data_IF_152342230718
#
_entry.id   IF_152342230718
#
_cell.length_a   1.000
_cell.length_b   1.000
_cell.length_c   1.000
_cell.angle_alpha   90.00
_cell.angle_beta   90.00
_cell.angle_gamma   90.00
#
_symmetry.space_group_name_H-M   'P 1'
#
loop_
_entity.id
_entity.type
_entity.pdbx_description
1 polymer ?
#
# COMPACT_ATOMS: atom_id res chain seq x y z
N UNK A 1 26.66 17.70 -0.08
CA UNK A 1 26.26 17.24 -1.21
C UNK A 1 26.19 18.62 -2.11
N UNK A 2 27.11 18.37 -2.93
CA UNK A 2 27.25 19.43 -4.08
C UNK A 2 25.86 20.27 -4.38
N UNK A 3 25.84 21.50 -4.83
CA UNK A 3 24.37 21.94 -5.61
C UNK A 3 23.05 22.29 -4.52
N UNK A 4 23.26 21.74 -3.21
CA UNK A 4 22.28 21.68 -2.62
C UNK A 4 22.48 22.56 -1.32
N UNK A 5 23.66 22.74 -1.02
CA UNK A 5 23.54 23.50 0.44
C UNK A 5 24.01 25.12 0.38
N UNK A 6 23.19 25.48 -0.65
CA UNK A 6 22.94 26.95 -0.96
C UNK A 6 21.18 27.50 -1.09
N UNK A 7 20.64 26.15 -1.38
CA UNK A 7 19.56 26.03 -1.50
C UNK A 7 18.32 26.38 -0.35
N UNK A 8 17.44 27.17 -0.15
CA UNK A 8 16.04 27.01 0.61
C UNK A 8 15.24 26.29 0.17
N UNK A 9 14.69 25.67 1.45
CA UNK A 9 13.99 24.70 1.50
C UNK A 9 12.53 25.35 2.18
N UNK A 10 10.94 25.45 1.35
CA UNK A 10 10.03 25.02 2.24
C UNK A 10 9.68 23.88 2.32
N UNK A 11 8.68 23.43 3.19
CA UNK A 11 7.95 22.13 3.25
C UNK A 11 6.99 21.91 3.68
N UNK A 12 5.97 21.78 2.87
CA UNK A 12 4.26 21.84 2.71
C UNK A 12 4.07 20.23 3.54
N UNK A 13 3.57 19.85 4.44
CA UNK A 13 3.04 18.91 5.13
C UNK A 13 1.28 18.81 4.08
N UNK A 14 0.81 17.86 3.29
CA UNK A 14 -0.49 17.07 3.40
C UNK A 14 -0.88 16.37 4.36
N UNK A 15 -1.93 16.50 5.13
CA UNK A 15 -2.41 15.83 6.72
C UNK A 15 -3.58 15.00 5.90
N UNK A 16 -3.36 14.13 5.53
CA UNK A 16 -4.59 13.29 4.66
C UNK A 16 -4.20 11.56 5.58
N UNK A 17 -5.10 10.87 5.50
CA UNK A 17 -6.55 11.17 6.21
C UNK A 17 -6.05 11.96 7.51
N UNK A 18 -6.71 12.93 7.72
CA UNK A 18 -6.67 13.70 9.06
C UNK A 18 -7.38 12.46 10.25
N UNK A 19 -7.80 11.36 10.14
CA UNK A 19 -7.75 10.48 11.14
C UNK A 19 -7.06 9.17 11.46
N UNK A 20 -6.45 9.34 12.65
CA UNK A 20 -5.46 7.96 12.62
C UNK A 20 -6.52 6.83 12.74
N UNK A 21 -5.74 5.85 11.62
CA UNK A 21 -6.09 4.63 11.87
C UNK A 21 -5.09 3.89 12.97
N UNK A 22 -5.94 2.65 14.23
CA UNK A 22 -5.28 2.41 14.93
C UNK A 22 -4.32 1.42 14.22
N UNK A 23 -3.43 1.72 14.83
CA UNK A 23 -1.97 0.69 14.98
C UNK A 23 -2.14 0.22 16.14
N UNK A 24 -2.83 -1.09 16.36
CA UNK A 24 -2.92 -2.04 17.44
C UNK A 24 -2.27 -3.41 17.01
N UNK A 25 -1.41 -4.06 17.68
CA UNK A 25 -1.08 -4.97 17.54
C UNK A 25 -1.74 -5.72 18.87
N UNK A 26 -3.13 -6.54 17.92
CA UNK A 26 -4.25 -7.25 19.07
C UNK A 26 -4.69 -8.50 18.22
N UNK A 27 -3.61 -9.59 18.38
CA UNK A 27 -3.77 -10.97 18.79
C UNK A 27 -3.06 -11.22 19.87
N UNK A 28 -3.40 -12.34 21.08
CA UNK A 28 -2.28 -12.56 22.25
C UNK A 28 -1.66 -13.99 21.25
N UNK A 29 -0.96 -14.03 21.12
CA UNK A 29 -0.13 -15.47 20.75
C UNK A 29 0.00 -16.33 21.59
N UNK A 30 -1.47 -17.23 21.59
CA UNK A 30 -1.30 -18.02 23.19
C UNK A 30 -2.78 -18.94 23.03
N UNK A 31 -3.71 -18.62 22.22
CA UNK A 31 -4.57 -19.64 21.79
C UNK A 31 -4.15 -20.90 21.20
N UNK A 32 -3.71 -21.96 21.87
CA UNK A 32 -3.91 -23.18 21.17
C UNK A 32 -4.84 -23.95 21.83
N UNK A 33 -6.11 -23.77 20.89
CA UNK A 33 -7.60 -24.37 20.77
C UNK A 33 -8.34 -24.15 19.26
N UNK A 34 -9.09 -25.58 19.24
CA UNK A 34 -9.85 -25.83 18.00
C UNK A 34 -10.93 -24.72 17.70
N UNK A 35 -11.26 -23.74 18.44
CA UNK A 35 -12.02 -22.38 18.08
C UNK A 35 -11.43 -21.46 17.44
N UNK A 36 -12.21 -20.94 16.10
CA UNK A 36 -11.10 -19.61 15.83
C UNK A 36 -11.03 -18.57 16.30
N UNK A 37 -9.74 -18.28 16.77
CA UNK A 37 -9.60 -17.36 17.29
C UNK A 37 -10.58 -15.57 17.21
N UNK A 38 -11.04 -15.23 16.18
CA UNK A 38 -11.79 -14.34 15.71
C UNK A 38 -13.15 -14.72 15.89
N UNK A 39 -13.57 -13.90 16.84
CA UNK A 39 -14.88 -14.07 18.08
C UNK A 39 -15.83 -13.09 17.24
N UNK A 40 -16.94 -12.91 17.21
CA UNK A 40 -17.80 -12.10 17.19
C UNK A 40 -17.87 -10.83 18.23
N UNK A 41 -17.53 -10.56 19.10
CA UNK A 41 -17.05 -9.72 20.13
C UNK A 41 -15.99 -8.77 18.83
N UNK A 42 -14.37 -9.41 18.74
CA UNK A 42 -13.82 -9.14 17.64
C UNK A 42 -14.22 -8.44 16.98
N UNK A 43 -15.18 -8.89 15.66
CA UNK A 43 -15.89 -8.39 14.30
C UNK A 43 -16.28 -7.67 14.85
N UNK A 44 -17.51 -7.25 15.67
CA UNK A 44 -18.23 -6.22 16.20
C UNK A 44 -17.41 -4.71 16.53
N UNK A 45 -15.61 -5.23 17.52
CA UNK A 45 -14.86 -4.16 17.58
C UNK A 45 -14.55 -3.27 16.39
N UNK A 46 -14.01 -4.11 15.30
CA UNK A 46 -13.92 -3.40 14.11
C UNK A 46 -14.79 -3.26 13.49
N UNK A 47 -15.87 -3.11 13.53
CA UNK A 47 -16.95 -2.44 12.97
C UNK A 47 -17.47 -1.16 13.92
N UNK A 48 -17.09 -1.23 14.88
CA UNK A 48 -16.79 0.29 16.00
C UNK A 48 -15.55 0.81 15.73
N UNK A 49 -14.61 0.15 15.50
CA UNK A 49 -13.19 1.06 14.78
C UNK A 49 -13.44 2.02 13.83
N UNK A 50 -14.55 1.07 12.76
CA UNK A 50 -14.33 1.63 11.75
C UNK A 50 -15.46 2.86 11.27
N UNK A 51 -15.85 3.20 12.46
CA UNK A 51 -16.41 4.12 12.19
C UNK A 51 -16.27 5.92 12.12
N UNK A 52 -16.64 6.25 11.38
CA UNK A 52 -16.23 7.99 10.55
C UNK A 52 -14.74 7.30 9.57
N UNK A 53 -14.55 6.07 9.11
CA UNK A 53 -13.38 5.78 8.08
C UNK A 53 -14.21 6.06 6.99
N UNK A 54 -15.28 5.90 6.43
CA UNK A 54 -15.82 6.22 5.28
C UNK A 54 -16.66 7.76 5.58
N UNK A 55 -16.44 7.84 3.84
CA UNK A 55 -17.25 9.39 3.31
C UNK A 55 -19.10 9.63 3.20
N UNK A 56 -19.38 8.45 3.47
CA UNK A 56 -20.93 8.12 3.32
C UNK A 56 -21.03 9.02 4.59
N UNK A 57 -22.40 9.52 4.30
CA UNK A 57 -22.72 10.25 5.73
C UNK A 57 -23.93 9.63 6.88
N UNK A 58 -24.00 8.27 5.93
CA UNK A 58 -24.99 6.94 6.48
C UNK A 58 -24.15 5.81 6.70
N UNK A 59 -22.54 6.25 6.99
CA UNK A 59 -21.77 5.34 7.07
C UNK A 59 -21.54 4.45 8.66
N UNK A 60 -21.80 5.20 10.00
CA UNK A 60 -21.66 4.53 10.76
C UNK A 60 -23.19 3.85 11.29
N UNK A 61 -24.08 3.86 10.65
CA UNK A 61 -25.40 3.72 10.56
C UNK A 61 -25.72 2.32 10.11
N UNK A 62 -25.02 2.20 8.77
CA UNK A 62 -24.56 0.88 8.07
C UNK A 62 -24.08 0.04 9.16
N UNK A 63 -23.04 0.33 9.32
CA UNK A 63 -22.01 -0.14 10.26
C UNK A 63 -22.67 -0.61 11.74
N UNK A 64 -23.88 -0.11 12.03
CA UNK A 64 -24.04 -0.52 13.40
C UNK A 64 -25.55 -2.02 12.71
N UNK A 65 -26.13 -1.27 11.48
CA UNK A 65 -26.63 -3.04 11.12
C UNK A 65 -26.07 -3.84 10.78
N UNK A 66 -24.76 -3.49 10.43
CA UNK A 66 -23.66 -4.96 9.98
C UNK A 66 -23.10 -5.54 11.47
N UNK A 67 -23.37 -4.97 12.22
CA UNK A 67 -22.71 -5.45 13.97
C UNK A 67 -24.02 -6.42 14.27
N UNK A 68 -25.42 -6.01 14.22
CA UNK A 68 -26.47 -7.27 14.21
C UNK A 68 -26.70 -8.59 13.28
N UNK A 69 -25.88 -8.46 12.63
CA UNK A 69 -25.68 -9.70 11.49
C UNK A 69 -24.81 -10.63 11.91
N UNK A 70 -24.04 -9.80 12.70
CA UNK A 70 -22.68 -10.80 13.01
C UNK A 70 -22.79 -11.99 13.53
N UNK A 71 -23.25 -12.25 14.61
CA UNK A 71 -24.20 -13.67 15.24
C UNK A 71 -24.37 -14.72 14.42
N UNK A 72 -24.99 -14.39 13.17
CA UNK A 72 -25.47 -15.31 12.05
C UNK A 72 -24.72 -15.24 10.89
N UNK A 73 -23.46 -14.84 11.14
CA UNK A 73 -22.62 -14.50 9.76
C UNK A 73 -22.26 -16.26 9.62
N UNK A 74 -22.07 -17.40 10.85
CA UNK A 74 -21.74 -18.16 10.31
C UNK A 74 -22.29 -19.22 9.20
N UNK A 75 -23.72 -18.98 10.42
CA UNK A 75 -24.29 -20.10 9.92
C UNK A 75 -25.46 -19.85 8.35
N UNK A 76 -25.79 -18.72 8.03
CA UNK A 76 -26.55 -18.09 6.92
C UNK A 76 -25.80 -17.44 5.22
N UNK A 77 -25.63 -18.15 4.38
CA UNK A 77 -25.03 -17.98 3.02
C UNK A 77 -26.13 -16.26 3.15
N UNK A 78 -27.23 -16.31 3.28
CA UNK A 78 -27.59 -15.28 3.01
C UNK A 78 -27.77 -13.98 3.75
N UNK A 79 -27.38 -14.28 5.00
CA UNK A 79 -27.00 -13.50 5.90
C UNK A 79 -25.41 -12.69 5.81
N UNK A 80 -24.91 -13.54 5.36
CA UNK A 80 -23.20 -12.84 4.51
C UNK A 80 -23.67 -12.01 3.42
N UNK A 81 -24.29 -12.64 2.64
CA UNK A 81 -24.73 -11.65 1.39
C UNK A 81 -25.23 -10.43 1.83
N UNK A 82 -25.53 -10.06 2.50
CA UNK A 82 -26.79 -9.10 3.07
C UNK A 82 -25.48 -8.03 3.93
N UNK A 83 -24.57 -8.68 5.03
CA UNK A 83 -23.45 -7.84 5.32
C UNK A 83 -22.69 -8.03 4.54
N UNK A 84 -22.17 -8.03 3.85
CA UNK A 84 -21.03 -7.59 2.35
C UNK A 84 -21.81 -6.73 1.68
N UNK A 85 -22.87 -6.67 1.23
CA UNK A 85 -23.87 -5.96 0.24
C UNK A 85 -23.78 -4.43 1.19
N UNK A 86 -24.04 -4.43 2.11
CA UNK A 86 -24.17 -3.66 3.06
C UNK A 86 -23.52 -2.67 3.27
N UNK A 87 -22.16 -3.35 3.81
CA UNK A 87 -20.36 -2.60 3.72
C UNK A 87 -20.61 -2.63 2.32
N UNK A 88 -20.63 -2.66 1.35
CA UNK A 88 -20.56 -2.00 0.12
C UNK A 88 -20.85 -0.80 -0.32
N UNK A 89 -22.48 -1.18 0.03
CA UNK A 89 -22.84 0.37 -0.48
C UNK A 89 -22.71 1.78 0.59
N UNK A 90 -21.68 1.42 1.08
CA UNK A 90 -20.92 2.85 1.81
C UNK A 90 -19.12 3.12 1.57
N UNK A 91 -18.52 2.50 0.31
CA UNK A 91 -17.77 2.72 -0.63
C UNK A 91 -18.08 3.50 -1.45
N UNK A 92 -16.56 4.95 -1.56
CA UNK A 92 -16.72 5.31 -2.98
C UNK A 92 -17.04 4.54 -4.08
N UNK A 93 -17.70 4.84 -5.38
CA UNK A 93 -17.51 4.42 -6.55
C UNK A 93 -15.50 4.24 -7.04
N UNK A 94 -15.50 3.07 -7.50
CA UNK A 94 -14.64 2.99 -8.56
C UNK A 94 -14.13 4.16 -9.50
N UNK A 95 -13.17 4.48 -8.97
CA UNK A 95 -12.56 6.00 -9.85
C UNK A 95 -11.49 5.65 -10.87
N UNK A 96 -11.17 3.98 -10.56
CA UNK A 96 -9.96 4.23 -11.75
C UNK A 96 -9.99 2.13 -11.39
N UNK A 97 -9.78 1.93 -12.98
CA UNK A 97 -9.66 0.03 -12.61
C UNK A 97 -7.74 0.03 -12.49
N UNK A 98 -8.19 -0.50 -10.71
CA UNK A 98 -6.48 -0.65 -10.38
C UNK A 98 -6.18 -2.68 -10.53
N UNK A 99 -4.79 -3.01 -10.00
CA UNK A 99 -4.40 -3.90 -10.10
C UNK A 99 -4.58 -4.66 -8.99
N UNK A 100 -5.81 -4.88 -7.95
CA UNK A 100 -5.61 -5.48 -6.57
C UNK A 100 -7.23 -5.50 -6.51
N UNK A 101 -7.71 -6.57 -7.61
CA UNK A 101 -9.35 -7.55 -7.45
C UNK A 101 -10.19 -6.47 -7.14
N UNK A 102 -10.46 -5.34 -7.25
CA UNK A 102 -11.61 -4.63 -7.23
C UNK A 102 -12.90 -4.54 -7.74
N UNK A 103 -12.41 -4.78 -8.95
CA UNK A 103 -13.43 -5.03 -9.65
C UNK A 103 -14.02 -6.62 -9.35
N UNK A 104 -13.21 -7.51 -9.13
CA UNK A 104 -14.38 -8.74 -8.64
C UNK A 104 -14.72 -8.91 -7.18
N UNK A 105 -13.91 -7.71 -6.57
CA UNK A 105 -14.85 -7.33 -5.26
C UNK A 105 -16.15 -6.69 -5.23
N UNK A 106 -16.24 -5.85 -6.35
CA UNK A 106 -17.49 -5.11 -6.65
C UNK A 106 -18.67 -6.32 -7.52
N UNK A 107 -18.28 -6.83 -8.34
CA UNK A 107 -19.13 -7.51 -9.02
C UNK A 107 -19.87 -8.87 -8.28
N UNK A 108 -18.79 -9.69 -7.75
CA UNK A 108 -19.11 -11.34 -6.92
C UNK A 108 -20.68 -10.96 -5.97
N UNK A 109 -21.14 -12.14 -5.89
CA UNK A 109 -22.00 -11.86 -4.31
C UNK A 109 -21.56 -12.16 -3.01
N UNK A 110 -22.27 -11.27 -2.49
CA UNK A 110 -21.53 -10.84 -1.46
C UNK A 110 -20.66 -12.01 -0.33
N UNK A 111 -21.90 -13.10 -0.29
CA UNK A 111 -21.34 -14.28 0.22
C UNK A 111 -20.60 -14.84 -0.20
N UNK A 112 -20.17 -15.16 -1.76
CA UNK A 112 -18.75 -15.55 -2.18
C UNK A 112 -17.77 -14.52 -2.15
N UNK A 113 -17.65 -13.56 -2.22
CA UNK A 113 -16.39 -12.86 -1.34
C UNK A 113 -16.30 -13.13 0.09
N UNK A 114 -17.08 -13.39 0.61
CA UNK A 114 -16.64 -13.75 1.77
C UNK A 114 -16.23 -15.34 2.24
N UNK A 115 -16.66 -16.30 1.29
CA UNK A 115 -16.63 -17.53 1.16
C UNK A 115 -14.73 -17.45 0.56
N UNK A 116 -14.57 -16.69 -0.27
CA UNK A 116 -13.28 -16.82 -0.79
C UNK A 116 -12.22 -16.01 -0.19
N UNK A 117 -12.37 -15.20 0.97
CA UNK A 117 -11.85 -14.26 1.98
C UNK A 117 -11.24 -15.52 3.14
N UNK A 118 -11.69 -16.65 3.47
CA UNK A 118 -12.09 -17.39 4.22
C UNK A 118 -11.43 -18.78 4.29
N UNK A 119 -10.66 -18.69 2.53
CA UNK A 119 -9.86 -19.79 2.62
C UNK A 119 -8.37 -19.61 3.41
N UNK A 120 -7.26 -20.38 3.46
CA UNK A 120 -6.08 -20.33 3.80
C UNK A 120 -4.93 -19.42 3.43
N UNK A 121 -4.63 -18.50 3.85
CA UNK A 121 -3.41 -18.11 2.83
C UNK A 121 -1.73 -18.80 2.86
N UNK A 122 -1.67 -19.57 1.96
CA UNK A 122 -0.14 -20.01 2.53
C UNK A 122 0.39 -18.94 2.32
N UNK A 123 1.32 -18.77 3.32
CA UNK A 123 2.58 -17.76 3.78
C UNK A 123 3.73 -18.68 3.85
N UNK A 124 4.34 -17.98 2.25
CA UNK A 124 5.95 -18.65 2.67
C UNK A 124 6.35 -17.77 3.23
N UNK A 125 7.03 -18.28 4.27
CA UNK A 125 8.38 -17.54 5.39
C UNK A 125 9.70 -17.92 3.84
N UNK A 126 9.81 -16.60 3.88
CA UNK A 126 11.02 -16.38 3.22
C UNK A 126 11.98 -16.89 4.13
N UNK A 127 12.60 -17.62 3.84
CA UNK A 127 13.95 -18.53 4.59
C UNK A 127 14.99 -17.37 4.36
N UNK A 128 15.49 -17.22 5.55
CA UNK A 128 16.81 -16.74 5.64
C UNK A 128 17.76 -17.75 4.42
N UNK A 129 18.51 -16.61 3.62
CA UNK A 129 19.46 -17.05 2.90
C UNK A 129 20.66 -17.21 3.72
N UNK A 130 21.17 -18.86 4.15
CA UNK A 130 22.28 -19.10 5.54
C UNK A 130 23.91 -18.43 4.44
N UNK A 131 23.93 -17.20 5.46
CA UNK A 131 25.54 -16.33 5.86
C UNK A 131 26.07 -17.39 6.03
N UNK A 132 26.75 -18.01 6.34
CA UNK A 132 27.93 -18.65 6.54
C UNK A 132 29.04 -18.45 8.15
N UNK A 133 28.55 -19.16 9.04
CA UNK A 133 29.59 -18.51 9.99
C UNK A 133 29.40 -18.95 11.57
N UNK A 134 29.55 -20.72 11.96
CA UNK A 134 29.55 -21.32 13.20
C UNK A 134 29.06 -20.83 14.53
N UNK A 135 28.44 -22.24 14.96
CA UNK A 135 27.70 -22.30 16.36
C UNK A 135 27.62 -21.36 17.26
N UNK A 136 26.22 -21.29 17.65
CA UNK A 136 25.98 -21.13 19.23
C UNK A 136 25.03 -21.77 19.77
N UNK A 137 24.86 -22.77 20.23
CA UNK A 137 24.34 -24.21 21.32
C UNK A 137 22.97 -22.94 21.42
N UNK A 138 21.92 -23.96 21.79
CA UNK A 138 20.80 -23.65 22.65
C UNK A 138 20.35 -22.53 22.73
N UNK A 139 18.93 -22.39 22.62
CA UNK A 139 18.18 -21.64 22.26
C UNK A 139 16.40 -22.24 22.04
N UNK A 140 15.54 -22.12 22.94
CA UNK A 140 13.95 -22.39 22.40
C UNK A 140 13.41 -21.53 21.86
N UNK A 141 12.68 -22.04 20.47
CA UNK A 141 12.12 -21.54 19.77
C UNK A 141 11.15 -20.24 19.46
N UNK A 142 10.55 -20.13 20.88
CA UNK A 142 9.46 -19.22 21.66
C UNK A 142 9.56 -18.08 21.55
N UNK A 143 10.69 -17.38 21.33
CA UNK A 143 11.65 -15.88 22.04
C UNK A 143 12.35 -15.31 20.55
N UNK A 144 11.14 -14.96 20.03
CA UNK A 144 11.95 -13.97 19.06
C UNK A 144 10.48 -14.00 17.77
N UNK A 145 9.72 -12.76 18.32
CA UNK A 145 8.93 -11.90 17.23
C UNK A 145 8.14 -10.93 18.07
N UNK A 146 8.94 -9.50 18.36
CA UNK A 146 8.37 -8.34 19.04
C UNK A 146 8.34 -7.25 17.81
N UNK A 147 7.49 -6.95 17.57
CA UNK A 147 7.31 -5.88 16.44
C UNK A 147 6.35 -5.78 15.21
N UNK A 148 5.44 -4.37 15.64
CA UNK A 148 3.71 -4.75 14.36
C UNK A 148 3.33 -5.71 13.25
N UNK A 149 3.47 -6.89 13.92
CA UNK A 149 3.40 -8.12 13.14
C UNK A 149 1.55 -8.40 13.43
N UNK A 150 0.93 -7.55 14.29
CA UNK A 150 0.03 -8.36 14.80
C UNK A 150 -1.43 -7.94 13.87
N UNK A 151 -1.72 -7.50 13.09
CA UNK A 151 -2.91 -7.23 12.59
C UNK A 151 -4.04 -8.49 11.20
N UNK A 152 -2.76 -9.14 10.72
CA UNK A 152 -3.12 -10.32 9.85
C UNK A 152 -2.65 -11.83 9.72
N UNK A 153 -3.33 -12.44 10.96
CA UNK A 153 -2.92 -13.89 10.71
C UNK A 153 -4.21 -14.55 10.13
N UNK A 154 -3.66 -15.07 8.82
CA UNK A 154 -4.70 -15.91 8.20
C UNK A 154 -5.19 -17.94 8.39
N UNK A 155 -5.53 -16.75 9.51
CA UNK A 155 -6.96 -18.40 10.05
C UNK A 155 -8.16 -18.52 8.91
N UNK A 156 -8.28 -19.95 8.86
CA UNK A 156 -9.45 -20.47 7.84
C UNK A 156 -11.00 -20.54 8.57
N UNK A 157 -12.08 -20.00 7.75
CA UNK A 157 -12.93 -19.88 8.47
C UNK A 157 -13.96 -19.11 8.38
N UNK A 158 -15.58 -18.72 7.72
CA UNK A 158 -15.88 -17.26 8.06
C UNK A 158 -15.90 -16.21 8.82
N UNK A 159 -15.59 -16.51 10.00
CA UNK A 159 -15.36 -15.10 11.19
C UNK A 159 -13.75 -14.76 10.87
N UNK A 160 -12.73 -15.09 9.73
CA UNK A 160 -11.56 -14.62 9.34
C UNK A 160 -11.66 -14.04 8.21
N UNK A 161 -12.85 -14.71 6.99
CA UNK A 161 -12.95 -14.26 6.05
C UNK A 161 -13.90 -13.05 6.35
N UNK A 162 -14.37 -12.95 7.09
CA UNK A 162 -15.29 -11.55 7.91
C UNK A 162 -14.30 -10.28 7.87
N UNK A 163 -13.22 -10.74 8.97
CA UNK A 163 -11.64 -9.81 9.02
C UNK A 163 -11.19 -9.50 8.25
N UNK A 164 -11.16 -10.09 7.57
CA UNK A 164 -10.37 -10.33 6.11
C UNK A 164 -11.28 -9.29 5.18
N UNK A 165 -12.28 -9.14 5.13
CA UNK A 165 -13.01 -8.61 4.68
C UNK A 165 -13.54 -6.62 4.76
N UNK A 166 -13.29 -6.68 6.34
CA UNK A 166 -13.32 -5.40 7.32
C UNK A 166 -11.68 -4.58 6.98
N UNK A 167 -10.64 -5.62 6.56
CA UNK A 167 -9.09 -5.13 6.52
C UNK A 167 -9.63 -4.91 4.90
N UNK A 168 -9.95 -5.34 3.61
CA UNK A 168 -10.16 -4.67 2.47
C UNK A 168 -10.86 -3.62 2.32
N UNK A 169 -12.16 -3.82 3.21
CA UNK A 169 -12.90 -2.20 3.08
C UNK A 169 -12.26 -1.22 3.39
N UNK A 170 -11.09 -1.20 4.42
CA UNK A 170 -10.36 -0.17 4.77
C UNK A 170 -9.53 0.29 3.50
N UNK A 171 -8.68 -1.15 3.50
CA UNK A 171 -7.78 -0.70 1.99
C UNK A 171 -8.29 0.28 0.95
N UNK A 172 -9.58 -0.02 0.36
CA UNK A 172 -10.41 0.10 -1.08
C UNK A 172 -10.50 1.32 -0.59
N UNK A 173 -11.14 1.78 0.66
CA UNK A 173 -11.50 3.30 1.23
C UNK A 173 -10.07 4.08 0.93
N UNK A 174 -9.22 3.64 1.78
CA UNK A 174 -8.43 4.75 1.76
C UNK A 174 -7.43 4.72 0.08
N UNK A 175 -7.21 3.84 -0.73
CA UNK A 175 -7.03 3.84 -1.78
C UNK A 175 -7.47 4.49 -2.72
N UNK A 176 -8.53 4.38 -2.63
CA UNK A 176 -9.45 5.50 -3.80
C UNK A 176 -9.73 6.92 -3.23
N UNK A 177 -9.74 7.09 -1.89
CA UNK A 177 -9.54 8.51 -1.06
C UNK A 177 -8.04 8.74 -1.40
N UNK A 178 -6.87 8.31 -1.60
CA UNK A 178 -5.73 8.72 -1.68
C UNK A 178 -5.68 9.04 -3.50
N UNK A 179 -6.14 8.53 -3.92
CA UNK A 179 -6.71 8.72 -5.83
C UNK A 179 -7.05 10.38 -5.98
N UNK A 180 -8.32 10.13 -5.33
CA UNK A 180 -9.16 11.70 -5.07
C UNK A 180 -8.34 12.88 -4.78
N UNK A 181 -8.25 12.92 -3.43
CA UNK A 181 -7.35 13.95 -2.58
C UNK A 181 -6.13 14.26 -3.69
N UNK A 182 -5.42 13.22 -4.14
CA UNK A 182 -4.16 13.75 -4.90
C UNK A 182 -4.29 14.31 -6.19
N UNK A 183 -5.36 13.41 -7.32
CA UNK A 183 -5.86 14.08 -8.32
C UNK A 183 -6.50 15.30 -7.97
N UNK A 184 -7.09 15.78 -7.65
CA UNK A 184 -7.86 16.75 -6.83
C UNK A 184 -7.45 17.80 -6.48
N UNK A 185 -7.52 17.61 -5.03
CA UNK A 185 -7.06 18.64 -3.69
C UNK A 185 -5.58 19.18 -4.19
N UNK A 186 -4.76 18.42 -4.18
CA UNK A 186 -3.44 18.40 -4.08
C UNK A 186 -2.73 19.13 -5.47
N UNK A 187 -3.21 18.59 -6.28
CA UNK A 187 -3.06 19.19 -7.80
C UNK A 187 -3.46 20.61 -7.87
N UNK A 188 -4.45 20.75 -7.60
CA UNK A 188 -5.48 21.98 -7.66
C UNK A 188 -4.13 23.46 -6.88
N UNK A 189 -3.67 22.67 -5.54
CA UNK A 189 -2.84 23.30 -5.27
C UNK A 189 -1.34 23.44 -6.02
N UNK A 190 -0.92 22.19 -6.27
CA UNK A 190 0.34 22.57 -6.69
C UNK A 190 0.32 23.19 -7.98
N UNK A 191 -1.21 23.47 -8.92
CA UNK A 191 -1.32 24.22 -9.86
C UNK A 191 -1.56 25.72 -9.43
N UNK A 192 -1.66 26.32 -8.61
CA UNK A 192 -1.67 27.62 -7.83
C UNK A 192 -0.56 27.86 -7.42
N UNK A 193 0.68 27.27 -6.92
CA UNK A 193 1.92 27.31 -6.19
C UNK A 193 2.49 27.83 -7.35
N UNK A 194 2.86 26.66 -8.59
CA UNK A 194 3.35 27.24 -10.29
C UNK A 194 3.13 28.45 -10.73
N UNK A 195 1.81 28.48 -10.97
CA UNK A 195 1.00 29.54 -11.71
C UNK A 195 1.81 30.70 -10.88
N UNK A 196 1.74 30.57 -9.41
CA UNK A 196 2.52 32.15 -9.43
C UNK A 196 3.78 31.80 -8.78
N UNK A 197 4.50 31.13 -8.74
CA UNK A 197 6.07 30.67 -9.10
C UNK A 197 6.59 29.70 -9.81
N UNK A 198 6.77 29.90 -11.11
CA UNK A 198 6.79 29.14 -12.42
C UNK A 198 8.47 28.69 -11.94
N UNK A 199 9.49 28.97 -11.16
CA UNK A 199 10.95 29.03 -11.20
C UNK A 199 10.99 28.11 -10.29
N UNK A 200 10.00 27.90 -8.83
CA UNK A 200 9.97 27.09 -7.69
C UNK A 200 10.10 25.72 -8.03
N UNK A 201 11.42 24.53 -7.70
CA UNK A 201 11.04 23.22 -8.15
C UNK A 201 10.61 22.52 -7.14
N UNK A 202 9.20 21.83 -7.00
CA UNK A 202 8.34 21.28 -6.33
C UNK A 202 8.89 19.89 -6.06
N UNK A 203 9.23 18.87 -5.03
CA UNK A 203 9.77 17.94 -4.37
C UNK A 203 8.61 16.94 -3.77
N UNK A 204 7.53 15.79 -4.46
CA UNK A 204 6.79 15.12 -3.94
C UNK A 204 7.28 14.32 -3.39
N UNK A 205 7.19 13.74 -2.04
CA UNK A 205 7.55 12.82 -1.11
C UNK A 205 6.40 12.33 -0.81
N UNK A 206 5.75 10.53 -0.43
CA UNK A 206 4.58 10.12 -0.05
C UNK A 206 5.03 8.69 0.17
N UNK A 207 4.77 8.45 1.69
CA UNK A 207 4.64 7.09 2.24
C UNK A 207 3.52 6.35 2.25
N UNK A 208 3.69 4.75 1.92
CA UNK A 208 2.18 4.23 1.94
C UNK A 208 1.30 4.86 0.54
N UNK A 209 0.28 4.71 1.25
CA UNK A 209 -0.98 5.47 0.48
C UNK A 209 -0.60 6.74 0.53
N UNK A 210 -0.07 8.01 0.78
CA UNK A 210 0.63 8.79 0.28
C UNK A 210 1.49 8.88 -0.78
N UNK A 211 2.05 7.85 -1.31
CA UNK A 211 2.43 7.46 -2.35
C UNK A 211 2.17 7.85 -3.89
N UNK A 212 0.52 6.56 -3.36
CA UNK A 212 -0.08 6.89 -4.24
C UNK A 212 -0.71 8.41 -4.40
N UNK A 213 -1.25 8.73 -3.45
CA UNK A 213 -1.20 10.65 -3.31
C UNK A 213 -0.72 11.32 -4.04
N UNK A 214 0.42 11.04 -4.18
CA UNK A 214 1.59 12.13 -4.26
C UNK A 214 1.60 11.67 -6.03
N UNK A 215 1.73 10.57 -6.58
CA UNK A 215 1.51 10.13 -7.88
C UNK A 215 0.41 10.36 -8.39
N UNK A 216 -1.10 10.30 -8.46
CA UNK A 216 -1.85 11.16 -7.82
C UNK A 216 -2.07 12.46 -8.37
N UNK A 217 -1.56 13.44 -7.60
CA UNK A 217 -1.27 14.63 -7.98
C UNK A 217 -0.72 14.91 -8.77
N UNK A 218 1.00 14.50 -9.08
CA UNK A 218 1.45 14.72 -10.81
C UNK A 218 0.85 14.13 -11.66
N UNK A 219 0.01 13.42 -11.65
CA UNK A 219 -0.95 12.47 -13.12
C UNK A 219 -2.09 13.34 -13.69
N UNK A 220 -2.60 13.98 -11.92
CA UNK A 220 -3.78 14.78 -12.16
C UNK A 220 -5.27 13.97 -12.35
N UNK A 221 -6.60 14.63 -12.59
CA UNK A 221 -7.63 13.70 -13.55
C UNK A 221 -7.55 13.41 -14.59
N UNK A 222 -8.06 12.50 -15.27
CA UNK A 222 -7.83 12.65 -16.70
C UNK A 222 -8.51 13.47 -17.44
N UNK A 223 -7.86 13.45 -18.84
CA UNK A 223 -8.58 14.94 -19.56
C UNK A 223 -7.84 16.10 -19.14
N UNK A 224 -7.37 16.31 -18.26
CA UNK A 224 -6.60 17.18 -17.61
C UNK A 224 -5.06 17.63 -17.75
N UNK A 225 -4.65 18.95 -18.07
CA UNK A 225 -3.29 19.04 -18.03
C UNK A 225 -2.79 18.32 -16.75
N UNK A 226 -1.46 17.82 -17.21
CA UNK A 226 -0.64 16.73 -15.62
C UNK A 226 -0.35 18.57 -14.84
N UNK A 227 0.23 18.50 -13.69
CA UNK A 227 1.52 19.18 -13.38
C UNK A 227 3.08 18.39 -13.36
N UNK A 228 3.54 19.28 -13.90
CA UNK A 228 5.28 18.84 -13.82
C UNK A 228 5.43 19.54 -12.77
N UNK A 229 6.46 18.26 -11.88
CA UNK A 229 7.20 18.28 -10.83
C UNK A 229 8.76 17.81 -11.01
N UNK A 230 9.50 18.64 -10.03
CA UNK A 230 11.03 18.45 -10.03
C UNK A 230 11.24 16.54 -9.63
N UNK A 231 11.17 16.22 -8.30
CA UNK A 231 11.06 15.18 -8.37
C UNK A 231 10.20 14.18 -7.58
N UNK A 232 9.86 12.98 -7.73
CA UNK A 232 9.02 12.22 -6.28
C UNK A 232 10.04 10.98 -5.96
N UNK A 233 9.19 11.02 -4.47
CA UNK A 233 9.91 10.08 -3.76
C UNK A 233 8.87 8.86 -2.83
N UNK A 234 8.94 7.40 -3.69
CA UNK A 234 7.45 6.91 -2.99
C UNK A 234 8.08 5.95 -2.09
N UNK A 235 8.13 6.06 -0.90
CA UNK A 235 8.11 5.63 0.69
C UNK A 235 7.40 4.79 0.82
N UNK A 236 7.85 3.50 0.46
CA UNK A 236 7.18 1.85 0.75
C UNK A 236 5.78 2.27 0.26
N UNK A 237 5.61 2.54 -1.22
CA UNK A 237 4.44 3.05 -1.37
C UNK A 237 3.46 2.39 -1.51
N UNK A 238 2.02 2.13 -1.38
CA UNK A 238 0.65 1.85 -1.86
C UNK A 238 0.10 1.42 -2.48
N UNK A 239 0.61 0.78 -3.81
CA UNK A 239 -0.36 0.81 -4.99
C UNK A 239 0.68 -0.59 -5.73
N UNK A 240 -0.01 -0.78 -6.95
CA UNK A 240 0.53 -1.81 -7.47
C UNK A 240 1.65 -1.78 -7.62
N UNK A 241 2.90 -2.61 -8.06
CA UNK A 241 4.20 -2.39 -8.78
C UNK A 241 4.60 -2.59 -10.27
N UNK A 242 2.71 -2.28 -10.78
CA UNK A 242 2.63 -2.39 -12.45
C UNK A 242 1.81 -1.18 -12.54
N UNK A 243 2.03 -0.11 -11.72
CA UNK A 243 1.29 1.25 -11.86
C UNK A 243 2.27 1.95 -12.61
N UNK A 244 3.58 1.84 -12.72
CA UNK A 244 3.82 2.74 -13.58
C UNK A 244 4.49 1.23 -14.87
N UNK A 245 3.75 0.52 -14.97
CA UNK A 245 4.11 -0.66 -16.19
C UNK A 245 3.67 -0.24 -18.04
N UNK A 246 4.79 -0.44 -18.67
CA UNK A 246 3.88 -0.69 -20.06
C UNK A 246 3.62 -1.94 -20.38
N UNK A 247 2.36 -2.18 -20.79
CA UNK A 247 1.64 -3.60 -21.25
C UNK A 247 1.88 -4.84 -20.41
N UNK A 248 1.37 -4.33 -18.94
CA UNK A 248 1.96 -5.41 -17.89
C UNK A 248 1.31 -7.00 -18.30
N UNK A 249 0.70 -7.33 -18.63
CA UNK A 249 -0.08 -8.32 -19.28
C UNK A 249 -0.13 -8.52 -20.74
N UNK A 250 0.97 -7.54 -21.39
CA UNK A 250 1.01 -7.80 -22.82
C UNK A 250 0.24 -6.62 -23.73
N UNK A 251 -0.87 -6.01 -22.75
CA UNK A 251 -2.14 -5.59 -23.27
C UNK A 251 -1.89 -4.06 -22.74
N UNK A 252 -2.51 -4.14 -21.57
CA UNK A 252 -2.54 -2.73 -20.60
C UNK A 252 -1.30 -2.33 -19.51
N UNK A 253 -1.45 -0.74 -19.97
CA UNK A 253 -0.64 0.14 -19.05
C UNK A 253 -1.33 -0.10 -17.70
N UNK A 254 -0.02 0.43 -16.69
CA UNK A 254 -0.64 0.76 -15.21
C UNK A 254 -1.15 1.69 -15.44
N UNK A 255 -2.00 1.93 -14.11
CA UNK A 255 -2.60 3.01 -13.88
C UNK A 255 -2.00 4.16 -13.69
N UNK A 256 -0.67 4.22 -13.45
CA UNK A 256 -0.26 5.93 -13.29
C UNK A 256 1.18 5.86 -14.81
N UNK A 257 0.77 4.86 -15.58
CA UNK A 257 1.90 4.97 -16.79
C UNK A 257 2.12 6.33 -17.39
N UNK A 258 0.75 7.07 -17.00
CA UNK A 258 0.47 8.73 -17.89
C UNK A 258 1.47 9.59 -16.98
N UNK A 259 2.27 9.53 -15.76
CA UNK A 259 3.17 9.95 -15.14
C UNK A 259 4.08 9.80 -15.99
N UNK A 260 4.44 8.92 -16.44
CA UNK A 260 5.92 8.29 -17.46
C UNK A 260 5.85 9.18 -18.30
N UNK A 261 5.17 8.82 -19.54
CA UNK A 261 4.64 8.98 -20.43
C UNK A 261 4.41 10.44 -20.97
N UNK A 262 3.42 11.34 -20.04
CA UNK A 262 3.33 13.07 -20.00
C UNK A 262 4.34 13.50 -19.60
N UNK A 263 5.65 12.77 -18.97
CA UNK A 263 7.16 13.70 -18.28
C UNK A 263 6.39 14.26 -17.23
N UNK A 264 5.77 14.02 -16.16
CA UNK A 264 5.04 14.59 -15.12
C UNK A 264 6.00 14.95 -13.96
N UNK A 265 7.01 13.71 -13.89
CA UNK A 265 8.24 13.93 -13.19
C UNK A 265 9.50 14.67 -14.25
N UNK A 266 10.01 15.54 -13.85
CA UNK A 266 11.12 16.51 -14.78
C UNK A 266 12.37 15.31 -14.60
N UNK A 267 12.83 15.26 -13.13
CA UNK A 267 13.87 14.87 -12.67
C UNK A 267 13.43 13.13 -12.65
N UNK A 268 14.41 12.29 -11.54
CA UNK A 268 14.37 11.11 -11.43
C UNK A 268 12.91 10.96 -10.19
N UNK A 269 12.50 9.64 -10.42
CA UNK A 269 11.67 8.93 -9.77
C UNK A 269 12.30 8.45 -8.92
N UNK A 270 12.27 8.31 -7.24
CA UNK A 270 12.87 7.41 -6.37
C UNK A 270 11.74 6.74 -5.79
N UNK A 271 12.21 4.89 -5.57
CA UNK A 271 11.08 4.20 -4.35
C UNK A 271 11.67 3.03 -4.03
N UNK A 272 11.52 3.32 -2.75
CA UNK A 272 12.25 2.92 -1.59
C UNK A 272 11.19 1.40 -1.33
N UNK A 273 12.24 0.18 -1.80
CA UNK A 273 11.02 -1.08 -1.75
C UNK A 273 11.76 -2.40 -0.46
N UNK A 274 11.19 -2.97 -0.36
CA UNK A 274 11.88 -4.20 0.71
C UNK A 274 10.84 -5.32 0.99
N UNK A 275 11.92 -6.65 0.92
CA UNK A 275 10.75 -7.76 1.38
C UNK A 275 9.65 -7.79 2.48
N UNK A 276 10.79 -6.47 3.28
CA UNK A 276 10.13 -6.84 4.92
C UNK A 276 9.04 -6.17 4.70
N UNK A 277 8.43 -5.11 3.95
CA UNK A 277 7.07 -4.29 3.98
C UNK A 277 5.86 -5.88 3.70
N UNK A 278 5.39 -5.82 5.00
CA UNK A 278 4.13 -7.21 5.07
C UNK A 278 2.76 -6.27 4.58
N UNK A 279 2.90 -4.81 5.08
CA UNK A 279 1.42 -4.33 5.06
C UNK A 279 1.41 -4.38 3.57
N UNK A 280 1.61 -3.71 2.47
CA UNK A 280 1.75 -3.93 1.12
C UNK A 280 1.83 -4.96 0.61
N UNK A 281 3.10 -6.13 1.05
CA UNK A 281 2.71 -7.75 0.74
C UNK A 281 1.07 -8.18 1.19
N UNK A 282 0.75 -8.03 2.66
CA UNK A 282 -0.63 -9.00 2.83
C UNK A 282 -1.65 -8.50 1.96
N UNK A 283 -2.21 -7.36 1.49
CA UNK A 283 -3.22 -7.03 0.61
C UNK A 283 -3.63 -7.72 -0.60
N UNK A 284 -1.94 -8.40 -0.59
CA UNK A 284 -1.82 -9.02 -2.26
C UNK A 284 -3.19 -10.65 -2.01
N UNK A 285 -2.71 -11.35 -0.67
CA UNK A 285 -3.49 -12.32 -0.48
C UNK A 285 -5.14 -12.34 -0.87
N UNK A 286 -5.43 -10.99 0.05
CA UNK A 286 -6.58 -10.59 0.28
C UNK A 286 -6.85 -10.70 -1.53
N UNK A 287 -6.29 -9.76 -2.29
CA UNK A 287 -6.84 -9.63 -3.62
C UNK A 287 -6.93 -10.70 -4.73
N UNK A 288 -5.62 -11.42 -4.05
CA UNK A 288 -5.86 -12.98 -5.12
C UNK A 288 -7.13 -13.78 -4.67
N UNK A 289 -7.01 -14.25 -2.87
CA UNK A 289 -8.54 -14.92 -2.74
C UNK A 289 -9.50 -14.58 -3.53
N UNK A 290 -9.71 -12.71 -3.39
CA UNK A 290 -11.18 -12.07 -3.96
C UNK A 290 -11.42 -12.60 -5.24
N UNK A 291 -10.18 -12.58 -6.40
CA UNK A 291 -9.89 -12.87 -7.41
C UNK A 291 -9.92 -14.41 -7.77
N UNK A 292 -10.03 -15.54 -6.86
CA UNK A 292 -9.95 -17.24 -7.09
C UNK A 292 -8.76 -17.62 -7.43
N UNK A 293 -7.83 -16.54 -7.93
CA UNK A 293 -6.47 -16.75 -7.74
C UNK A 293 -5.21 -17.17 -6.23
N UNK A 294 -4.92 -18.73 -6.43
CA UNK A 294 -4.24 -18.96 -5.75
C UNK A 294 -2.45 -19.68 -5.97
N UNK A 295 -1.55 -18.72 -6.14
CA UNK A 295 -0.11 -19.11 -6.42
C UNK A 295 0.44 -19.17 -5.11
N UNK A 296 1.73 -19.85 -5.78
CA UNK A 296 2.39 -20.36 -4.61
C UNK A 296 3.64 -19.09 -3.80
N UNK A 297 3.68 -18.60 -4.50
CA UNK A 297 4.53 -17.21 -4.63
C UNK A 297 3.99 -15.87 -4.24
N UNK A 298 2.97 -15.65 -3.16
CA UNK A 298 1.82 -13.87 -3.18
C UNK A 298 2.72 -12.84 -2.81
N UNK A 299 2.36 -12.05 -3.84
CA UNK A 299 3.21 -10.60 -3.45
C UNK A 299 5.04 -10.64 -4.21
N UNK A 300 5.19 -11.77 -4.40
CA UNK A 300 6.63 -11.39 -4.75
C UNK A 300 6.39 -10.03 -6.33
N UNK A 301 7.23 -10.04 -7.25
CA UNK A 301 7.54 -9.40 -8.27
C UNK A 301 7.09 -10.05 -9.66
N UNK A 302 6.85 -11.22 -9.46
CA UNK A 302 6.16 -12.29 -10.33
C UNK A 302 4.70 -12.01 -10.19
N UNK A 303 4.01 -12.05 -8.88
CA UNK A 303 2.97 -11.96 -8.48
C UNK A 303 1.79 -10.66 -9.57
N UNK A 304 1.01 -10.61 -10.06
CA UNK A 304 0.38 -9.92 -10.72
C UNK A 304 -0.30 -8.65 -9.55
N UNK A 305 -0.60 -9.60 -8.67
CA UNK A 305 -1.53 -8.43 -7.25
C UNK A 305 0.12 -8.19 -6.65
N UNK A 306 1.48 -7.70 -6.97
CA UNK A 306 2.62 -7.54 -6.32
C UNK A 306 2.54 -6.15 -6.03
N UNK A 307 3.09 -5.10 -4.91
CA UNK A 307 3.48 -4.38 -4.81
C UNK A 307 4.23 -3.23 -4.67
N UNK A 308 4.27 -1.82 -4.91
CA UNK A 308 5.37 -0.94 -5.37
C UNK A 308 6.16 -1.13 -4.01
N UNK A 309 6.04 -1.16 -2.91
CA UNK A 309 6.68 -0.47 -1.90
C UNK A 309 7.43 -1.97 -1.42
N UNK A 310 6.99 -3.10 -1.82
CA UNK A 310 7.61 -4.70 -1.49
C UNK A 310 8.45 -4.84 -2.68
N UNK A 311 8.25 -4.37 -4.12
CA UNK A 311 9.11 -4.89 -5.35
C UNK A 311 9.71 -3.88 -6.30
N UNK A 312 9.29 -2.62 -6.10
CA UNK A 312 9.28 -1.68 -7.03
C UNK A 312 8.65 -1.57 -7.76
N UNK A 313 9.17 -0.69 -8.88
CA UNK A 313 8.65 -0.44 -10.26
C UNK A 313 9.04 -1.53 -11.30
N UNK A 314 8.09 -2.93 -11.42
CA UNK A 314 8.37 -4.04 -12.03
C UNK A 314 7.47 -3.30 -13.93
N UNK A 315 8.08 -4.27 -14.45
CA UNK A 315 7.57 -4.08 -15.96
C UNK A 315 7.94 -3.03 -16.52
N UNK A 316 8.53 -1.82 -16.09
CA UNK A 316 8.86 -0.46 -16.71
C UNK A 316 9.80 -0.19 -17.00
N UNK A 317 10.09 0.25 -18.52
CA UNK A 317 11.23 0.21 -19.20
C UNK A 317 12.19 1.13 -18.03
N UNK A 318 11.52 2.48 -17.51
CA UNK A 318 12.50 3.38 -17.37
C UNK A 318 12.95 3.13 -16.48
N UNK A 319 12.61 2.26 -15.38
CA UNK A 319 12.87 1.76 -13.99
C UNK A 319 14.76 0.97 -14.01
N UNK A 320 15.53 0.94 -13.00
CA UNK A 320 16.30 0.71 -12.63
C UNK A 320 17.03 -0.18 -11.49
N UNK A 321 17.37 -1.29 -11.20
CA UNK A 321 17.76 -1.79 -9.41
C UNK A 321 19.08 -1.24 -9.08
N UNK A 322 18.51 -0.59 -7.70
CA UNK A 322 19.60 -0.10 -7.25
C UNK A 322 19.92 -0.84 -5.98
N UNK A 323 20.40 0.17 -4.54
CA UNK A 323 20.52 -0.17 -3.72
C UNK A 323 19.88 0.97 -2.48
N UNK A 324 19.13 1.17 -1.41
CA UNK A 324 19.46 2.24 -0.39
C UNK A 324 21.09 2.37 -0.03
N UNK A 325 21.36 3.62 -0.35
CA UNK A 325 23.15 3.71 0.25
C UNK A 325 23.27 4.39 2.03
N UNK A 326 23.89 3.63 2.24
CA UNK A 326 24.51 4.75 3.39
C UNK A 326 25.27 6.15 3.21
N UNK A 327 25.25 7.06 4.26
CA UNK A 327 25.97 8.27 3.78
C UNK A 327 27.09 8.28 3.77
N UNK A 328 27.93 7.09 4.06
CA UNK A 328 29.45 6.95 3.88
C UNK A 328 29.79 6.44 2.40
N UNK A 329 28.63 5.88 1.47
CA UNK A 329 29.13 5.06 0.10
C UNK A 329 29.91 5.95 -0.78
N UNK A 330 31.09 5.38 -0.96
CA UNK A 330 32.10 6.30 -1.84
C UNK A 330 31.62 6.64 -3.26
N UNK A 331 30.79 5.53 -3.72
CA UNK A 331 29.74 6.00 -5.10
C UNK A 331 28.51 6.66 -4.79
N UNK A 332 28.25 8.07 -4.90
CA UNK A 332 27.07 8.28 -4.78
C UNK A 332 26.28 7.69 -5.77
N UNK A 333 24.69 8.28 -5.37
CA UNK A 333 23.60 7.99 -6.39
C UNK A 333 23.51 8.99 -8.21
N UNK A 334 23.41 7.97 -8.73
CA UNK A 334 23.77 7.82 -9.99
C UNK A 334 22.26 8.51 -10.96
N UNK A 335 21.44 9.60 -10.19
CA UNK A 335 20.06 9.57 -10.50
C UNK A 335 20.17 10.55 -11.74
N UNK A 336 19.16 9.79 -13.17
CA UNK A 336 19.03 10.34 -13.98
C UNK A 336 17.47 11.02 -14.12
N UNK A 337 17.71 12.69 -14.64
CA UNK A 337 16.11 12.98 -15.31
C UNK A 337 15.60 11.87 -15.95
N UNK A 338 14.16 11.47 -15.97
CA UNK A 338 12.84 10.44 -16.31
C UNK A 338 13.57 9.60 -16.09
N UNK A 339 13.79 8.99 -14.97
CA UNK A 339 14.18 7.57 -14.95
C UNK A 339 13.45 7.21 -13.37
N UNK A 340 13.40 6.08 -13.48
CA UNK A 340 12.79 5.56 -11.97
C UNK A 340 13.76 4.72 -11.82
N UNK A 341 13.92 4.68 -9.67
CA UNK A 341 15.45 3.64 -9.19
C UNK A 341 14.61 3.01 -8.53
N UNK A 342 14.19 1.83 -8.01
CA UNK A 342 13.88 0.50 -7.18
C UNK A 342 15.28 0.34 -6.02
N UNK A 343 14.79 1.21 -5.13
CA UNK A 343 16.02 1.32 -4.25
C UNK A 343 16.07 -0.48 -2.85
N UNK A 344 16.24 -1.15 -3.17
CA UNK A 344 16.53 -2.43 -2.17
C UNK A 344 17.01 -1.93 -1.15
N UNK A 345 15.92 -1.95 0.02
CA UNK A 345 16.27 -1.86 1.30
C UNK A 345 15.65 -1.84 2.26
N UNK A 346 16.42 -3.71 1.94
CA UNK A 346 15.99 -4.79 2.85
C UNK A 346 17.31 -4.70 4.15
N UNK A 347 18.44 -4.09 4.14
CA UNK A 347 19.00 -3.85 5.17
C UNK A 347 18.69 -2.98 5.98
N UNK A 348 17.96 -1.55 5.63
CA UNK A 348 17.80 -0.20 6.47
C UNK A 348 16.30 -0.67 6.72
N UNK A 349 15.35 -1.07 6.36
CA UNK A 349 13.75 -0.95 6.43
C UNK A 349 13.28 -2.11 6.61
N UNK A 350 12.80 -1.97 8.01
CA UNK A 350 12.54 -3.32 8.54
C UNK A 350 11.10 -3.54 8.78
N UNK A 351 9.67 -2.72 8.63
CA UNK A 351 9.03 -3.06 8.27
C UNK A 351 8.26 -1.67 7.66
N UNK A 352 7.09 -1.52 7.34
CA UNK A 352 5.98 -0.52 6.60
C UNK A 352 6.33 0.61 6.73
N UNK A 353 6.45 1.36 8.06
CA UNK A 353 6.60 2.19 8.79
C UNK A 353 7.83 2.64 9.01
N UNK A 354 8.67 1.73 9.45
CA UNK A 354 10.39 2.17 9.35
C UNK A 354 11.00 2.79 8.71
N UNK A 355 10.64 4.15 8.30
CA UNK A 355 11.13 4.89 7.06
C UNK A 355 11.40 5.91 7.31
N UNK A 356 12.29 6.18 9.01
CA UNK A 356 12.79 7.53 9.11
C UNK A 356 14.27 6.84 9.08
N UNK A 357 14.58 6.94 8.31
CA UNK A 357 16.55 6.84 8.39
C UNK A 357 17.19 7.61 7.66
N UNK A 358 18.33 7.93 8.17
CA UNK A 358 19.34 8.74 7.31
C UNK A 358 19.53 8.67 5.87
N UNK A 359 19.49 7.18 5.45
CA UNK A 359 20.07 6.72 4.20
C UNK A 359 18.63 6.70 3.25
N UNK A 360 17.07 7.35 3.91
CA UNK A 360 16.28 7.58 3.15
C UNK A 360 16.32 9.43 2.65
N UNK A 361 16.83 9.88 3.45
CA UNK A 361 17.20 11.07 3.56
C UNK A 361 18.02 11.55 2.56
N UNK A 362 19.45 10.62 2.52
CA UNK A 362 20.29 10.81 1.64
C UNK A 362 19.90 10.32 0.33
N UNK A 363 19.14 9.66 -0.02
CA UNK A 363 18.58 9.18 -1.55
C UNK A 363 17.85 10.49 -1.84
N UNK A 364 16.87 10.96 -1.04
CA UNK A 364 15.83 11.85 -1.18
C UNK A 364 16.72 13.13 -1.67
N UNK A 365 17.80 13.65 -0.84
CA UNK A 365 18.69 15.04 -1.25
C UNK A 365 19.56 14.41 -2.11
N UNK A 366 20.11 13.47 -3.09
CA UNK A 366 20.65 13.09 -4.15
C UNK A 366 20.11 12.96 -5.40
N UNK A 367 18.57 12.83 -5.18
CA UNK A 367 17.36 12.99 -6.39
C UNK A 367 16.79 14.59 -6.85
N UNK A 368 16.75 15.44 -5.16
CA UNK A 368 16.95 16.19 -5.65
C UNK A 368 17.96 17.48 -6.39
N UNK A 369 19.19 16.91 -6.13
CA UNK A 369 20.62 17.70 -6.53
C UNK A 369 20.26 17.66 -7.86
N UNK A 370 19.24 16.66 -8.86
CA UNK A 370 19.62 16.99 -10.45
C UNK A 370 18.62 17.54 -11.11
N UNK A 371 18.26 18.61 -10.08
CA UNK A 371 16.64 19.68 -10.77
C UNK A 371 17.47 21.19 -10.86
#
# INVERSE_FOLDING_TARGET
>A
MAGISTRKFTIMAVLWPSKKFAEKDLIPSGAAGAESPVTNDLLRQELEEMKGVFDDPHADAVLDKAKLLVPKLEDSPKVRREFTDLLRSILPKETSVDIDASSDFLKLPGDEVINRLSKPVPIVESKPIPSGGAAAIGGDPSASMGGAAGLIQFFSGIKSGVLNLLNYLTYYEMKERSGIVGSTGVNQVLKKILAQNPDIKTHLIGHSFGGRLVTAAAAGSEGRLPVKVSTMTLLQAAFSHYGFSEHYDGVNDGFFRRVIINKTVTGPIVISCTRNDKAVGKMYPLASLIAGQIAAALGDKNDKYGGIGRNGAQKTPEASEGILLNLNSQDPYQFQPGKLYNLNSDAVIKDHSDICHNEIAYAIFNAVAKT
#
